data_IF_459277011631
#
_entry.id   IF_459277011631
#
_cell.length_a   1.000
_cell.length_b   1.000
_cell.length_c   1.000
_cell.angle_alpha   90.00
_cell.angle_beta   90.00
_cell.angle_gamma   90.00
#
_symmetry.space_group_name_H-M   'P 1'
#
loop_
_entity.id
_entity.type
_entity.pdbx_description
1 polymer ?
#
# COMPACT_ATOMS: atom_id res chain seq x y z
N UNK A 1 -10.18 7.26 21.32
CA UNK A 1 -8.49 7.32 21.34
C UNK A 1 -8.55 7.80 19.96
N UNK A 2 -8.50 9.77 20.14
CA UNK A 2 -8.15 10.30 18.58
C UNK A 2 -7.02 10.58 17.99
N UNK A 3 -6.57 10.06 17.20
CA UNK A 3 -5.49 9.83 16.30
C UNK A 3 -5.25 10.52 15.07
N UNK A 4 -4.83 11.30 15.26
CA UNK A 4 -4.96 12.29 13.74
C UNK A 4 -2.77 11.46 13.12
N UNK A 5 -3.33 10.79 12.19
CA UNK A 5 -2.61 9.76 11.84
C UNK A 5 -2.30 10.33 10.14
N UNK A 6 -0.90 10.34 9.89
CA UNK A 6 -0.33 10.61 8.07
C UNK A 6 -1.08 8.86 7.92
N UNK A 7 -1.91 8.85 6.55
CA UNK A 7 -2.13 7.67 6.85
C UNK A 7 -1.84 7.46 5.00
N UNK A 8 -0.87 6.86 4.29
CA UNK A 8 -0.61 7.12 3.08
C UNK A 8 -1.10 5.38 2.50
N UNK A 9 -1.47 5.51 1.47
CA UNK A 9 -1.95 4.42 0.43
C UNK A 9 -0.65 4.00 -0.71
N UNK A 10 -0.38 3.11 -1.08
CA UNK A 10 0.75 3.15 -2.10
C UNK A 10 0.35 1.78 -2.73
N UNK A 11 0.47 1.48 -3.67
CA UNK A 11 0.46 0.05 -4.39
C UNK A 11 2.11 -0.76 -4.24
N UNK A 12 1.96 -1.67 -3.89
CA UNK A 12 3.12 -2.66 -3.80
C UNK A 12 3.71 -2.89 -5.29
N UNK A 13 5.19 -2.18 -5.31
CA UNK A 13 5.87 -2.90 -6.64
C UNK A 13 6.00 -4.05 -6.96
N UNK A 14 5.44 -4.85 -7.58
CA UNK A 14 6.03 -6.60 -7.74
C UNK A 14 5.91 -6.63 -9.30
N UNK A 15 7.09 -7.36 -9.31
CA UNK A 15 8.02 -8.06 -10.87
C UNK A 15 7.90 -9.61 -10.76
N UNK A 16 7.03 -9.82 -11.61
CA UNK A 16 7.48 -11.24 -12.39
C UNK A 16 8.06 -11.75 -13.81
N UNK A 17 9.25 -12.21 -13.16
CA UNK A 17 10.15 -12.87 -14.39
C UNK A 17 10.42 -11.36 -15.36
N UNK A 18 10.84 -10.21 -14.55
CA UNK A 18 11.18 -8.94 -15.06
C UNK A 18 9.96 -8.54 -15.73
N UNK A 19 9.23 -8.13 -15.85
CA UNK A 19 7.55 -7.61 -16.22
C UNK A 19 6.83 -7.41 -14.93
N UNK A 20 6.41 -5.99 -14.72
CA UNK A 20 6.04 -4.99 -13.50
C UNK A 20 4.34 -5.77 -13.92
N UNK A 21 4.03 -6.12 -12.28
CA UNK A 21 2.96 -6.67 -12.29
C UNK A 21 1.44 -5.42 -12.10
N UNK A 22 0.86 -5.18 -13.08
CA UNK A 22 -0.13 -3.76 -13.32
C UNK A 22 -1.24 -4.13 -13.30
N UNK A 23 -1.82 -5.54 -12.93
CA UNK A 23 -3.21 -5.43 -12.83
C UNK A 23 -3.41 -6.94 -10.92
N UNK A 24 -4.32 -6.50 -10.12
CA UNK A 24 -4.46 -6.95 -8.97
C UNK A 24 -3.24 -6.72 -8.32
N UNK A 25 -2.50 -5.79 -8.02
CA UNK A 25 -1.70 -5.13 -7.10
C UNK A 25 -2.24 -5.06 -5.95
N UNK A 26 -1.68 -5.65 -4.88
CA UNK A 26 -2.08 -5.62 -3.49
C UNK A 26 -1.68 -3.81 -3.08
N UNK A 27 -2.57 -3.19 -2.27
CA UNK A 27 -2.64 -2.29 -1.72
C UNK A 27 -2.13 -2.14 -0.64
N UNK A 28 -0.93 -1.25 -0.01
CA UNK A 28 -0.35 -1.28 1.54
C UNK A 28 -0.88 0.05 2.16
N UNK A 29 -1.00 -0.10 3.27
CA UNK A 29 -1.26 1.50 3.94
C UNK A 29 -0.46 1.80 4.90
N UNK A 30 0.26 2.78 5.04
CA UNK A 30 1.19 2.98 6.48
C UNK A 30 0.35 4.22 7.25
N UNK A 31 0.98 4.13 8.30
CA UNK A 31 0.20 4.61 9.59
C UNK A 31 1.70 5.37 9.96
N UNK A 32 2.06 6.53 10.38
CA UNK A 32 2.79 7.43 11.05
C UNK A 32 2.21 7.46 12.35
N UNK A 33 3.08 6.56 13.46
CA UNK A 33 2.87 6.47 14.96
C UNK A 33 3.55 6.82 15.52
N UNK A 34 3.89 7.73 16.36
CA UNK A 34 4.67 7.56 18.13
C UNK A 34 5.81 7.87 17.06
N UNK A 35 6.19 8.72 15.62
CA UNK A 35 7.45 8.74 15.07
C UNK A 35 7.82 7.55 14.44
N UNK A 36 7.08 6.43 14.56
CA UNK A 36 7.71 5.51 13.74
C UNK A 36 6.75 4.92 12.76
N UNK A 37 7.18 4.10 11.40
CA UNK A 37 6.40 3.74 10.61
C UNK A 37 5.53 2.42 10.72
N UNK A 38 4.46 2.31 10.85
CA UNK A 38 3.97 1.09 10.73
C UNK A 38 3.24 0.88 9.63
N UNK A 39 3.44 -0.32 8.81
CA UNK A 39 3.21 -1.24 7.27
C UNK A 39 1.95 -2.13 7.99
N UNK A 40 0.78 -2.21 7.04
CA UNK A 40 -0.27 -2.82 7.31
C UNK A 40 -0.06 -3.61 5.34
N UNK A 41 -0.67 -5.05 5.37
CA UNK A 41 -0.87 -5.12 4.16
C UNK A 41 -2.58 -5.23 4.55
N UNK A 42 -2.89 -4.61 3.43
CA UNK A 42 -4.29 -4.15 2.55
C UNK A 42 -4.97 -5.53 2.10
N UNK A 43 -5.69 -6.46 2.54
CA UNK A 43 -6.78 -7.52 1.43
C UNK A 43 -7.60 -7.34 0.53
N UNK A 44 -7.14 -5.74 0.03
CA UNK A 44 -7.80 -5.18 -0.96
C UNK A 44 -6.62 -5.41 -2.30
N UNK A 45 -7.09 -5.12 -3.52
CA UNK A 45 -6.19 -5.31 -4.77
C UNK A 45 -6.90 -4.07 -5.83
N UNK A 46 -5.91 -3.34 -6.67
CA UNK A 46 -6.30 -2.94 -7.90
C UNK A 46 -5.95 -3.27 -8.60
N UNK A 47 -6.11 -2.73 -9.84
CA UNK A 47 -5.17 -2.91 -11.52
C UNK A 47 -4.72 -1.05 -11.11
N UNK A 48 -3.18 -1.22 -11.82
CA UNK A 48 -2.49 0.00 -11.68
C UNK A 48 -3.34 1.12 -12.56
N UNK A 49 -3.92 0.80 -13.40
CA UNK A 49 -4.73 1.59 -14.27
C UNK A 49 -5.47 2.69 -13.45
N UNK A 50 -6.26 1.34 -12.77
CA UNK A 50 -7.11 2.48 -11.55
C UNK A 50 -6.93 3.22 -10.68
N UNK A 51 -5.99 3.33 -10.53
CA UNK A 51 -5.48 3.63 -9.15
C UNK A 51 -5.56 5.34 -8.99
#
# INVERSE_FOLDING_TARGET
MNIKRNIIFALESRKKNGVPIVENVPIRMRVIFASQRIEFTTGYRIDVAKW
#
